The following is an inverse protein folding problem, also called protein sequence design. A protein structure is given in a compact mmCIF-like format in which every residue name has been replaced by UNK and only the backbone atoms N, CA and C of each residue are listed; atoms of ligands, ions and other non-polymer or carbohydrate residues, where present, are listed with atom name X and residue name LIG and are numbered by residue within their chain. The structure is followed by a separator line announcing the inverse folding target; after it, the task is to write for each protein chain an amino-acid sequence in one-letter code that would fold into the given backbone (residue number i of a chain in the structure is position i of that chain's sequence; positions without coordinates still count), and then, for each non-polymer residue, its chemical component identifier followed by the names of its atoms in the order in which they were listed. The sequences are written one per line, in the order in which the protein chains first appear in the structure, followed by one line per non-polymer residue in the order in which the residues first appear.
data_IF_854676263895
#
_entry.id   IF_854676263895
#
_cell.length_a   1.000
_cell.length_b   1.000
_cell.length_c   1.000
_cell.angle_alpha   90.00
_cell.angle_beta   90.00
_cell.angle_gamma   90.00
#
_symmetry.space_group_name_H-M   'P 1'
#
loop_
_entity.id
_entity.type
_entity.pdbx_description
1 polymer ?
#
# COMPACT_ATOMS: atom_id res chain seq x y z
N UNK A 1 27.20 -18.33 18.84
CA UNK A 1 25.99 -19.13 17.80
C UNK A 1 25.40 -18.54 16.33
N UNK A 2 25.55 -18.82 15.67
CA UNK A 2 25.33 -18.34 13.95
C UNK A 2 23.82 -18.86 14.42
N UNK A 3 22.98 -17.47 14.34
CA UNK A 3 21.25 -17.57 14.74
C UNK A 3 21.21 -17.28 12.68
N UNK A 4 20.80 -18.89 12.47
CA UNK A 4 20.85 -18.35 11.00
C UNK A 4 19.46 -17.39 10.11
N UNK A 5 20.07 -17.40 8.78
CA UNK A 5 19.62 -16.04 8.49
C UNK A 5 17.88 -16.35 8.07
N UNK A 6 16.86 -15.83 8.96
CA UNK A 6 15.64 -15.45 8.15
C UNK A 6 14.28 -15.89 9.29
N UNK A 7 13.72 -15.30 8.96
CA UNK A 7 12.18 -14.71 9.79
C UNK A 7 12.08 -14.59 11.30
N UNK A 8 12.43 -15.70 12.34
CA UNK A 8 12.44 -15.39 13.83
C UNK A 8 13.79 -15.44 14.39
N UNK A 9 14.57 -16.20 14.06
CA UNK A 9 15.94 -16.13 14.35
C UNK A 9 16.40 -15.28 14.48
N UNK A 10 16.24 -13.70 13.83
CA UNK A 10 16.70 -12.49 13.54
C UNK A 10 15.74 -11.80 14.57
N UNK A 11 14.69 -12.15 15.08
CA UNK A 11 13.89 -11.29 15.51
C UNK A 11 14.24 -10.92 17.11
N UNK A 12 15.30 -11.39 17.58
CA UNK A 12 15.80 -10.84 18.69
C UNK A 12 17.28 -10.46 18.94
N UNK A 13 17.45 -9.81 17.55
CA UNK A 13 18.36 -9.32 17.21
C UNK A 13 18.24 -7.76 17.34
N UNK A 14 18.98 -7.16 18.19
CA UNK A 14 19.11 -5.60 18.12
C UNK A 14 19.50 -4.82 17.09
N UNK A 15 18.26 -3.95 15.95
CA UNK A 15 19.29 -3.42 15.03
C UNK A 15 19.50 -2.02 15.11
N UNK A 16 20.80 -1.64 14.55
CA UNK A 16 21.17 -0.67 14.94
C UNK A 16 20.91 0.53 13.82
N UNK A 17 20.91 1.98 14.22
CA UNK A 17 20.92 2.81 13.11
C UNK A 17 19.75 2.49 12.29
N UNK A 18 18.64 2.16 12.76
CA UNK A 18 17.14 2.22 12.21
C UNK A 18 15.88 2.70 12.95
N UNK A 19 15.23 3.81 12.29
CA UNK A 19 14.06 4.61 13.66
C UNK A 19 12.89 4.35 12.70
N UNK A 20 11.77 3.47 13.71
CA UNK A 20 10.44 3.42 13.06
C UNK A 20 9.65 4.73 13.11
N UNK A 21 8.57 4.97 11.89
CA UNK A 21 8.30 6.01 11.89
C UNK A 21 6.79 5.73 10.92
N UNK A 22 5.63 6.64 11.25
CA UNK A 22 4.42 6.26 10.57
C UNK A 22 3.85 7.59 10.00
N UNK A 23 3.55 7.39 8.74
CA UNK A 23 2.41 8.45 8.66
C UNK A 23 0.78 7.91 8.64
N UNK A 24 -0.30 8.50 9.10
CA UNK A 24 -1.39 8.43 9.11
C UNK A 24 -2.70 9.35 9.29
N UNK A 25 -3.82 8.42 8.96
CA UNK A 25 -4.74 9.48 9.02
C UNK A 25 -5.04 10.34 10.00
N UNK A 26 -4.29 10.35 10.99
CA UNK A 26 -4.51 10.47 12.73
C UNK A 26 -5.21 12.40 12.53
N UNK A 27 -6.30 12.58 13.45
CA UNK A 27 -6.58 13.84 13.55
C UNK A 27 -5.57 14.78 14.20
N UNK A 28 -4.62 15.74 13.50
CA UNK A 28 -3.65 16.50 14.16
C UNK A 28 -4.01 17.08 15.21
N UNK A 29 -5.27 17.66 15.34
CA UNK A 29 -5.98 18.59 16.69
C UNK A 29 -5.64 17.39 17.74
N UNK A 30 -5.92 16.16 18.02
CA UNK A 30 -5.77 15.66 19.07
C UNK A 30 -7.50 14.51 19.29
N UNK A 31 -8.23 15.24 18.27
CA UNK A 31 -9.75 15.13 18.21
C UNK A 31 -9.70 13.51 17.58
N UNK A 32 -10.82 13.46 17.15
CA UNK A 32 -11.35 12.14 16.70
C UNK A 32 -11.48 11.47 15.17
N UNK A 33 -11.05 12.61 14.56
CA UNK A 33 -11.21 12.75 13.37
C UNK A 33 -10.54 11.97 12.10
N UNK A 34 -10.17 10.47 12.60
CA UNK A 34 -8.59 10.49 12.33
C UNK A 34 -8.70 9.38 10.85
N UNK A 35 -9.56 10.24 9.64
CA UNK A 35 -9.86 9.98 8.88
C UNK A 35 -9.56 11.13 7.79
N UNK A 36 -8.98 10.80 6.26
CA UNK A 36 -9.44 11.47 5.11
C UNK A 36 -10.37 11.61 4.54
N UNK A 37 -11.38 12.74 4.21
CA UNK A 37 -12.54 12.44 3.20
C UNK A 37 -12.11 13.26 1.60
N UNK A 38 -11.99 11.91 0.57
CA UNK A 38 -11.72 12.05 -0.26
C UNK A 38 -12.71 12.40 -1.54
N UNK A 39 -12.92 13.79 -1.85
CA UNK A 39 -14.12 14.17 -2.65
C UNK A 39 -14.28 13.82 -3.73
N UNK A 40 -14.85 13.47 -5.05
CA UNK A 40 -15.38 13.28 -6.59
C UNK A 40 -14.02 13.87 -7.20
N UNK A 41 -13.27 12.94 -7.48
CA UNK A 41 -12.38 13.31 -8.68
C UNK A 41 -11.19 13.70 -7.66
N UNK A 42 -10.97 14.25 -6.24
CA UNK A 42 -9.90 14.73 -5.77
C UNK A 42 -8.52 13.40 -5.79
N UNK A 43 -7.45 13.94 -5.89
CA UNK A 43 -6.63 13.30 -5.40
C UNK A 43 -5.88 14.24 -3.91
N UNK A 44 -5.20 12.78 -3.16
CA UNK A 44 -4.95 13.09 -1.89
C UNK A 44 -3.94 12.51 -1.99
N UNK A 45 -2.20 13.44 -1.71
CA UNK A 45 -1.19 12.74 -0.91
C UNK A 45 -1.03 11.95 0.33
N UNK A 46 -1.00 10.91 0.48
CA UNK A 46 -1.56 10.14 1.89
C UNK A 46 0.38 10.11 2.54
N UNK A 47 1.23 10.33 1.58
CA UNK A 47 2.13 10.56 2.25
C UNK A 47 3.59 11.07 1.18
N UNK A 48 4.32 11.46 1.79
CA UNK A 48 5.77 11.94 1.56
C UNK A 48 6.71 12.19 2.07
N UNK A 49 7.34 10.93 1.88
CA UNK A 49 8.55 10.64 2.76
C UNK A 49 10.09 11.19 2.26
N UNK A 50 10.79 11.88 2.85
CA UNK A 50 12.43 11.90 2.44
C UNK A 50 13.13 11.54 2.88
N UNK A 51 14.38 11.20 1.91
CA UNK A 51 15.53 10.27 2.53
C UNK A 51 14.94 8.56 2.02
N UNK A 52 16.20 8.05 2.88
CA UNK A 52 16.48 6.95 2.39
C UNK A 52 15.29 5.86 3.43
N UNK A 53 14.71 5.01 3.18
CA UNK A 53 13.92 3.90 3.77
C UNK A 53 13.16 2.60 3.56
N UNK A 54 12.19 1.86 4.29
CA UNK A 54 11.44 0.39 3.87
C UNK A 54 10.11 0.74 4.17
N UNK A 55 9.29 1.04 3.51
CA UNK A 55 7.80 0.75 4.17
C UNK A 55 7.88 -0.79 4.17
N UNK A 56 7.53 -0.94 5.71
CA UNK A 56 7.06 -2.56 6.22
C UNK A 56 6.03 -2.83 6.25
N UNK A 57 4.66 -1.64 6.21
CA UNK A 57 3.33 -2.16 7.07
C UNK A 57 2.67 -1.15 6.12
N UNK A 58 1.48 -1.58 4.90
CA UNK A 58 0.32 -0.55 4.93
C UNK A 58 -0.66 -0.89 5.53
N UNK A 59 -1.87 -0.10 6.27
CA UNK A 59 -2.92 -0.48 6.27
C UNK A 59 -4.13 0.34 5.62
N UNK A 60 -4.78 0.09 5.31
CA UNK A 60 -6.49 0.93 4.90
C UNK A 60 -7.77 0.18 5.50
N UNK A 61 -8.28 0.93 5.54
CA UNK A 61 -10.14 1.12 5.67
C UNK A 61 -10.67 2.03 4.79
N UNK A 62 -11.87 1.40 4.20
CA UNK A 62 -12.48 2.85 3.29
C UNK A 62 -14.10 2.59 3.81
N UNK A 63 -14.51 3.79 3.74
CA UNK A 63 -15.81 3.60 4.09
C UNK A 63 -16.80 4.59 2.86
N UNK A 64 -17.39 3.72 2.28
CA UNK A 64 -17.83 4.87 0.85
C UNK A 64 -19.19 3.76 0.69
N UNK A 65 -20.07 4.95 0.44
CA UNK A 65 -21.25 4.26 -0.57
C UNK A 65 -21.20 3.94 -2.11
N UNK A 66 -20.56 4.26 -2.76
CA UNK A 66 -20.26 3.91 -3.92
C UNK A 66 -19.95 2.54 -4.04
N UNK A 67 -21.27 1.44 -4.38
CA UNK A 67 -20.25 -0.72 -4.40
C UNK A 67 -19.53 -0.89 -5.44
N UNK A 68 -19.04 0.22 -6.18
CA UNK A 68 -17.71 0.10 -6.91
C UNK A 68 -16.12 0.45 -6.37
N UNK A 69 -15.99 1.21 -5.16
CA UNK A 69 -15.38 2.29 -4.33
C UNK A 69 -13.76 1.44 -4.37
N UNK A 70 -14.19 -0.49 -4.33
CA UNK A 70 -12.34 -0.52 -4.51
C UNK A 70 -11.58 -1.02 -5.93
N UNK A 71 -12.80 -0.29 -6.89
CA UNK A 71 -12.72 -0.40 -8.48
C UNK A 71 -12.16 1.09 -8.72
N UNK A 72 -12.44 2.16 -8.22
CA UNK A 72 -12.09 3.68 -8.53
C UNK A 72 -11.61 4.49 -7.16
N UNK A 73 -11.30 3.68 -6.55
CA UNK A 73 -9.87 4.62 -5.77
C UNK A 73 -8.69 3.76 -6.48
N UNK A 74 -7.68 5.03 -6.75
CA UNK A 74 -6.45 4.02 -7.76
C UNK A 74 -5.60 4.64 -6.45
N UNK A 75 -4.61 3.67 -6.09
CA UNK A 75 -3.29 3.88 -5.78
C UNK A 75 -2.31 3.78 -6.53
N UNK A 76 -1.64 5.00 -6.08
CA UNK A 76 -0.22 5.43 -6.99
C UNK A 76 0.45 5.81 -5.83
N UNK A 77 1.86 5.05 -6.21
CA UNK A 77 3.62 5.16 -5.40
C UNK A 77 4.48 5.58 -6.55
N UNK A 78 5.23 6.23 -6.20
CA UNK A 78 6.55 6.85 -6.52
C UNK A 78 7.78 6.12 -5.20
N UNK A 79 8.76 6.06 -6.18
CA UNK A 79 9.68 5.51 -5.15
C UNK A 79 11.43 7.24 -6.20
N UNK A 80 11.79 7.54 -5.10
CA UNK A 80 13.34 8.26 -5.29
C UNK A 80 13.33 9.27 -6.63
N UNK A 81 11.82 10.06 -6.34
CA UNK A 81 11.69 11.18 -7.05
C UNK A 81 11.26 10.60 -8.80
N UNK A 82 11.25 9.88 -8.94
CA UNK A 82 10.44 8.99 -10.25
C UNK A 82 9.25 9.67 -11.10
N UNK A 83 9.39 10.23 -12.29
CA UNK A 83 8.08 11.03 -12.76
C UNK A 83 6.77 10.04 -13.14
N UNK A 84 7.23 8.78 -13.33
CA UNK A 84 5.89 7.97 -13.23
C UNK A 84 5.39 7.00 -12.32
N UNK A 85 4.57 6.65 -11.31
CA UNK A 85 4.33 5.64 -10.46
C UNK A 85 4.94 4.13 -10.97
N UNK A 86 5.78 3.75 -10.09
CA UNK A 86 6.08 2.73 -10.12
C UNK A 86 4.98 1.45 -9.79
N UNK A 87 3.75 1.87 -9.07
CA UNK A 87 2.61 1.35 -8.83
C UNK A 87 1.54 2.17 -9.21
N UNK A 88 0.98 1.31 -9.83
CA UNK A 88 -0.89 2.30 -10.17
C UNK A 88 -2.14 1.37 -10.26
N UNK A 89 -2.47 1.15 -9.28
CA UNK A 89 -3.92 0.20 -9.34
C UNK A 89 -4.83 0.67 -8.52
N UNK A 90 -5.82 0.39 -8.85
CA UNK A 90 -7.01 0.16 -8.11
C UNK A 90 -7.30 -0.45 -6.44
N UNK A 91 -7.23 0.06 -5.28
CA UNK A 91 -6.74 -0.18 -4.12
C UNK A 91 -7.67 -2.16 -3.78
N UNK A 92 -8.68 -1.69 -4.49
CA UNK A 92 -9.24 -3.21 -3.89
C UNK A 92 -8.53 -4.58 -4.64
N UNK A 93 -8.00 -4.06 -5.44
CA UNK A 93 -7.03 -4.76 -6.78
C UNK A 93 -5.52 -5.31 -6.12
N UNK A 94 -4.87 -4.03 -5.34
CA UNK A 94 -3.48 -4.24 -4.87
C UNK A 94 -3.39 -4.92 -3.30
N UNK A 95 -4.66 -5.38 -2.63
CA UNK A 95 -4.66 -6.21 -1.66
C UNK A 95 -4.82 -7.31 -1.85
N UNK A 96 -5.54 -7.77 -3.36
CA UNK A 96 -5.45 -8.97 -4.05
C UNK A 96 -7.04 -9.32 -3.83
N UNK A 97 -8.05 -7.86 -3.69
CA UNK A 97 -9.91 -8.43 -3.75
C UNK A 97 -9.84 -8.12 -5.01
N UNK A 98 -9.72 -8.81 -6.09
CA UNK A 98 -10.70 -8.44 -7.05
C UNK A 98 -12.09 -8.07 -7.68
N UNK A 99 -12.77 -6.98 -9.14
CA UNK A 99 -14.29 -6.93 -8.59
C UNK A 99 -14.83 -5.80 -7.87
N UNK A 100 -14.41 -5.28 -7.30
CA UNK A 100 -14.99 -4.39 -6.43
C UNK A 100 -15.36 -4.67 -5.04
N UNK A 101 -15.25 -6.37 -4.61
CA UNK A 101 -16.02 -7.12 -3.75
C UNK A 101 -15.00 -6.89 -2.67
N UNK A 102 -15.55 -7.43 -1.31
CA UNK A 102 -14.94 -7.84 -0.18
C UNK A 102 -14.78 -9.07 0.34
N UNK A 103 -13.70 -9.70 0.97
CA UNK A 103 -14.04 -10.57 1.69
C UNK A 103 -12.29 -11.42 2.20
N UNK A 104 -13.21 -12.32 3.75
CA UNK A 104 -12.17 -12.06 4.26
C UNK A 104 -11.01 -13.10 3.60
N UNK A 105 -9.67 -12.58 3.94
CA UNK A 105 -8.51 -13.12 2.93
C UNK A 105 -7.12 -12.98 3.67
N UNK A 106 -6.58 -13.84 3.91
CA UNK A 106 -5.33 -14.45 4.28
C UNK A 106 -4.03 -14.83 3.31
N UNK A 107 -2.69 -14.16 3.33
CA UNK A 107 -1.50 -14.56 2.69
C UNK A 107 -0.40 -14.22 4.00
N UNK A 108 0.66 -14.54 3.45
CA UNK A 108 2.41 -13.77 4.23
C UNK A 108 2.48 -12.32 3.67
N UNK A 109 1.90 -11.84 2.52
CA UNK A 109 2.36 -10.60 2.37
C UNK A 109 0.91 -9.64 2.49
N UNK A 110 -0.39 -10.44 2.74
CA UNK A 110 -1.64 -9.57 2.56
C UNK A 110 -2.66 -10.14 3.79
N UNK A 111 -3.34 -9.38 4.30
CA UNK A 111 -4.68 -9.91 5.42
C UNK A 111 -5.37 -9.10 5.56
N UNK A 112 -6.49 -9.66 5.24
CA UNK A 112 -7.73 -8.56 4.84
C UNK A 112 -8.97 -9.27 6.14
N UNK A 113 -8.80 -8.19 6.76
CA UNK A 113 -10.20 -8.76 7.90
C UNK A 113 -10.13 -7.93 8.85
N UNK A 114 -10.78 -7.57 10.56
CA UNK A 114 -12.23 -8.44 10.14
C UNK A 114 -13.01 -7.93 9.10
N UNK A 115 -14.33 -8.09 9.78
CA UNK A 115 -16.07 -7.72 8.61
C UNK A 115 -15.56 -7.61 7.24
N UNK A 116 -15.58 -9.02 7.21
CA UNK A 116 -16.16 -8.75 5.50
C UNK A 116 -14.70 -8.72 5.05
N UNK A 117 -13.48 -8.57 5.33
CA UNK A 117 -12.56 -8.35 5.07
C UNK A 117 -11.98 -6.57 4.26
N UNK A 118 -12.62 -6.10 5.13
CA UNK A 118 -13.00 -4.11 4.95
C UNK A 118 -11.03 -3.81 5.92
N UNK A 119 -10.25 -4.48 6.74
CA UNK A 119 -9.21 -4.01 7.14
C UNK A 119 -8.15 -4.90 6.51
N UNK A 120 -7.85 -3.90 5.42
CA UNK A 120 -6.83 -4.36 4.29
C UNK A 120 -5.54 -4.14 5.11
N UNK A 121 -4.43 -4.80 4.87
CA UNK A 121 -2.82 -5.20 5.48
C UNK A 121 -2.07 -5.32 3.98
N UNK A 122 -0.80 -4.59 4.16
CA UNK A 122 0.32 -5.25 3.23
C UNK A 122 1.55 -5.16 3.64
N UNK A 123 2.25 -6.41 3.87
CA UNK A 123 3.54 -6.53 4.58
C UNK A 123 4.66 -6.40 3.29
N UNK A 124 4.62 -6.26 1.93
CA UNK A 124 5.96 -6.49 1.56
C UNK A 124 6.51 -5.53 1.75
N UNK A 125 7.98 -5.93 2.20
CA UNK A 125 8.91 -4.52 1.85
C UNK A 125 9.14 -3.64 1.05
N UNK A 126 9.09 -2.36 0.75
CA UNK A 126 9.25 -1.13 -0.01
C UNK A 126 9.93 -0.33 -0.28
N UNK A 127 11.34 -0.53 -0.58
CA UNK A 127 12.95 0.26 -0.48
C UNK A 127 12.40 1.67 -0.90
N UNK A 128 13.05 2.45 -0.80
CA UNK A 128 13.46 3.75 -1.21
C UNK A 128 14.26 4.62 -0.47
N UNK A 129 15.80 5.00 -1.67
CA UNK A 129 16.55 5.22 -1.41
C UNK A 129 16.60 6.96 -1.07
N UNK A 130 15.77 8.07 -1.61
CA UNK A 130 15.56 9.66 -1.68
C UNK A 130 14.48 10.01 -1.23
N UNK A 131 13.31 8.76 -1.33
CA UNK A 131 12.23 9.31 -1.01
C UNK A 131 10.94 8.33 -1.72
N UNK A 132 9.63 8.97 -1.06
CA UNK A 132 8.98 7.88 -1.34
C UNK A 132 7.31 9.04 -1.25
N UNK A 133 6.72 8.77 -2.56
CA UNK A 133 5.12 9.68 -2.49
C UNK A 133 4.36 8.69 -2.86
N UNK A 134 3.15 8.84 -1.62
CA UNK A 134 1.96 7.96 -2.16
C UNK A 134 0.62 8.47 -1.98
N UNK A 135 0.04 8.68 -3.18
CA UNK A 135 -1.21 9.16 -3.55
C UNK A 135 -2.62 7.92 -3.73
N UNK A 136 -3.60 8.90 -3.23
CA UNK A 136 -4.96 7.92 -3.59
C UNK A 136 -5.73 8.80 -4.21
N UNK A 137 -5.99 8.61 -5.54
CA UNK A 137 -7.45 9.53 -6.40
C UNK A 137 -8.44 8.50 -5.81
N UNK A 138 -9.44 9.17 -6.10
CA UNK A 138 -11.06 9.07 -6.08
C UNK A 138 -11.90 9.50 -6.89
N UNK A 139 -11.90 8.31 -7.99
CA UNK A 139 -12.55 8.36 -9.51
C UNK A 139 -14.16 7.83 -9.69
N UNK A 140 -14.65 8.01 -8.21
CA UNK A 140 -16.05 7.87 -8.19
C UNK A 140 -16.92 9.66 -8.13
N UNK A 141 -17.80 9.32 -8.36
CA UNK A 141 -19.12 10.32 -8.36
C UNK A 141 -19.17 10.71 -6.88
N UNK A 142 -18.69 10.27 -5.71
CA UNK A 142 -19.14 10.49 -4.54
C UNK A 142 -17.93 10.64 -3.29
N UNK A 143 -17.90 10.85 -2.45
CA UNK A 143 -17.16 10.92 -1.43
C UNK A 143 -17.17 10.08 -1.17
N UNK A 144 -15.65 9.40 -0.81
CA UNK A 144 -15.31 8.19 0.28
C UNK A 144 -14.29 8.42 1.72
N UNK A 145 -14.29 7.83 2.31
CA UNK A 145 -13.47 8.09 3.51
C UNK A 145 -12.67 7.10 4.18
N UNK A 146 -11.67 7.70 3.32
CA UNK A 146 -10.00 6.71 4.01
C UNK A 146 -9.48 6.85 5.16
N UNK A 147 -9.48 5.69 6.03
CA UNK A 147 -8.56 5.39 6.98
C UNK A 147 -7.20 4.53 6.53
N UNK A 148 -6.05 5.00 7.19
CA UNK A 148 -4.63 4.38 6.81
C UNK A 148 -3.78 4.70 7.38
N UNK A 149 -2.42 3.81 7.36
CA UNK A 149 -0.99 3.60 8.40
C UNK A 149 -0.48 3.28 7.32
N UNK A 150 0.78 4.32 7.23
CA UNK A 150 1.75 4.08 6.32
C UNK A 150 2.93 3.39 7.59
N UNK A 151 3.61 2.47 7.91
CA UNK A 151 4.59 2.64 8.60
C UNK A 151 5.84 1.76 7.73
N UNK A 152 6.91 2.44 7.91
CA UNK A 152 8.13 2.41 8.18
C UNK A 152 9.53 2.44 8.56
N UNK A 153 10.33 1.91 8.45
CA UNK A 153 12.08 1.92 8.94
C UNK A 153 12.35 3.26 8.01
N UNK A 154 12.88 4.48 8.74
CA UNK A 154 13.86 5.24 8.25
C UNK A 154 15.42 4.66 8.35
N UNK A 155 16.06 4.79 7.39
CA UNK A 155 17.44 4.51 7.86
C UNK A 155 18.35 5.27 6.87
N UNK A 156 19.95 5.62 7.92
CA UNK A 156 21.02 6.61 6.79
C UNK A 156 21.21 6.35 5.86
N UNK A 157 21.33 5.25 5.18
CA UNK A 157 21.53 4.65 3.72
C UNK A 157 21.41 3.18 3.87
N UNK A 158 20.80 2.68 2.71
CA UNK A 158 20.14 1.45 2.13
C UNK A 158 21.21 0.79 1.19
N UNK A 159 21.22 -0.74 1.26
CA UNK A 159 22.46 -0.97 0.43
C UNK A 159 22.10 -1.11 -1.10
N UNK A 160 22.90 -1.03 -2.09
CA UNK A 160 23.09 -0.45 -3.41
C UNK A 160 21.83 -1.83 -4.16
N UNK A 161 21.89 -3.10 -3.75
CA UNK A 161 21.65 -4.32 -4.22
C UNK A 161 19.27 -4.55 -3.90
N UNK A 162 19.12 -3.68 -3.36
CA UNK A 162 17.56 -3.55 -3.32
C UNK A 162 17.19 -2.95 -4.41
N UNK A 163 16.30 -3.58 -4.63
CA UNK A 163 14.97 -2.99 -5.77
C UNK A 163 13.82 -2.22 -5.21
N UNK A 164 13.07 -1.78 -6.02
CA UNK A 164 11.91 -1.12 -5.89
C UNK A 164 10.19 -1.98 -5.97
N UNK A 165 9.86 -2.11 -5.61
CA UNK A 165 8.39 -2.59 -5.51
C UNK A 165 7.54 -1.98 -6.26
N UNK A 166 6.86 -2.63 -7.33
CA UNK A 166 5.69 -2.52 -8.45
C UNK A 166 4.72 -3.25 -8.67
N UNK A 167 3.81 -2.50 -8.82
CA UNK A 167 2.57 -3.56 -8.97
C UNK A 167 1.91 -2.83 -10.40
N UNK A 168 1.69 -3.33 -10.96
CA UNK A 168 0.74 -3.02 -12.29
C UNK A 168 -0.51 -3.50 -12.46
N UNK A 169 -1.86 -2.65 -12.55
CA UNK A 169 -3.02 -3.22 -12.99
C UNK A 169 -3.52 -3.21 -14.94
N UNK A 170 -3.94 -4.45 -14.97
CA UNK A 170 -5.04 -4.33 -16.65
C UNK A 170 -6.14 -4.85 -16.50
N UNK A 171 -6.48 -4.57 -17.80
CA UNK A 171 -7.63 -5.22 -17.68
C UNK A 171 -7.96 -5.34 -19.18
N UNK A 172 -8.42 -5.94 -19.86
CA UNK A 172 -9.47 -6.73 -21.36
C UNK A 172 -10.32 -7.08 -21.49
N UNK A 173 -11.03 -6.70 -21.91
CA UNK A 173 -12.74 -6.81 -22.58
C UNK A 173 -13.05 -7.03 -23.60
N UNK A 174 -13.62 -7.76 -24.40
CA UNK A 174 -13.15 -9.48 -24.42
C UNK A 174 -11.46 -9.37 -24.42
N UNK A 175 -11.55 -10.80 -22.96
CA UNK A 175 -10.26 -10.94 -23.46
C UNK A 175 -10.12 -12.13 -24.23
N UNK A 176 -8.97 -11.78 -25.07
CA UNK A 176 -8.62 -12.43 -26.70
C UNK A 176 -7.92 -13.90 -26.45
N UNK A 177 -7.80 -14.24 -25.29
CA UNK A 177 -6.54 -15.29 -24.95
C UNK A 177 -5.56 -15.25 -25.84
N UNK A 178 -4.59 -16.33 -25.03
CA UNK A 178 -3.20 -16.73 -26.30
C UNK A 178 -4.01 -18.20 -26.19
N UNK A 179 -4.37 -18.98 -27.75
CA UNK A 179 -4.13 -20.85 -27.58
C UNK A 179 -3.42 -21.17 -27.03
N UNK A 180 -3.46 -22.34 -26.03
CA UNK A 180 -2.99 -23.02 -25.64
C UNK A 180 -1.80 -23.85 -26.01
N UNK A 181 -0.67 -23.35 -26.57
CA UNK A 181 0.61 -24.20 -27.46
C UNK A 181 0.74 -24.78 -26.80
N UNK A 182 0.80 -26.63 -27.30
CA UNK A 182 1.47 -27.58 -26.65
C UNK A 182 2.91 -27.44 -27.17
N UNK A 183 3.48 -27.44 -26.47
CA UNK A 183 4.89 -27.27 -26.71
C UNK A 183 5.51 -28.78 -26.93
#
# INVERSE_FOLDING_TARGET
MKIGMNSLNNLAQIRKDIKRKRVSSYDKTGANMDNIQLKPNETYQICDIQGAGIIKHIWMTIASSDPDYLRKLVLRMWWDNEQLPSVEVPIGDFFGIGHGKTVNFWSLPFANGPNDGKGFNCFFPMPFGTGAKIEVENESDIMSVLYFYIDYEEHTNLPTDLGRFHAFWNRQNPCNGKPYGTG
#
